data_IF_864700084209
#
_entry.id   IF_864700084209
#
_cell.length_a   1.000
_cell.length_b   1.000
_cell.length_c   1.000
_cell.angle_alpha   90.00
_cell.angle_beta   90.00
_cell.angle_gamma   90.00
#
_symmetry.space_group_name_H-M   'P 1'
#
loop_
_entity.id
_entity.type
_entity.pdbx_description
1 polymer ?
#
# COMPACT_ATOMS: atom_id res chain seq x y z
N UNK A 1 -27.00 5.95 5.07
CA UNK A 1 -25.60 4.99 5.97
C UNK A 1 -25.58 4.06 4.84
N UNK A 2 -25.67 3.26 3.98
CA UNK A 2 -25.76 2.29 3.16
C UNK A 2 -24.94 3.00 1.94
N UNK A 3 -24.81 4.20 1.22
CA UNK A 3 -24.51 4.89 0.20
C UNK A 3 -22.73 5.00 0.67
N UNK A 4 -22.01 5.28 1.83
CA UNK A 4 -21.27 5.47 2.46
C UNK A 4 -20.24 4.24 2.36
N UNK A 5 -20.60 2.55 2.82
CA UNK A 5 -20.19 1.37 2.56
C UNK A 5 -19.81 1.40 1.30
N UNK A 6 -20.90 1.37 0.49
CA UNK A 6 -20.69 1.02 -1.22
C UNK A 6 -19.74 1.89 -1.61
N UNK A 7 -19.57 2.97 -1.42
CA UNK A 7 -18.18 3.90 -1.99
C UNK A 7 -17.33 3.82 -1.52
N UNK A 8 -17.00 3.48 -0.12
CA UNK A 8 -15.75 2.66 0.26
C UNK A 8 -15.30 1.41 -0.28
N UNK A 9 -16.59 0.60 -0.87
CA UNK A 9 -15.41 -0.85 -1.03
C UNK A 9 -15.35 -0.07 -2.49
N UNK A 10 -15.86 0.83 -3.34
CA UNK A 10 -15.94 0.84 -4.68
C UNK A 10 -13.97 1.48 -4.61
N UNK A 11 -13.63 2.82 -3.57
CA UNK A 11 -12.66 2.99 -3.63
C UNK A 11 -11.48 2.44 -3.06
N UNK A 12 -11.61 0.75 -2.69
CA UNK A 12 -10.77 -0.12 -1.88
C UNK A 12 -10.67 -0.78 -3.04
N UNK A 13 -11.74 -1.03 -4.34
CA UNK A 13 -11.05 -2.58 -5.42
C UNK A 13 -10.56 -1.36 -6.33
N UNK A 14 -11.07 -0.12 -6.69
CA UNK A 14 -9.75 0.50 -7.31
C UNK A 14 -8.94 0.86 -7.52
N UNK A 15 -8.20 0.89 -6.13
CA UNK A 15 -6.73 1.22 -5.21
C UNK A 15 -6.09 -0.73 -5.64
N UNK A 16 -7.34 -1.53 -5.81
CA UNK A 16 -6.91 -2.66 -5.60
C UNK A 16 -6.53 -3.01 -7.21
N UNK A 17 -7.12 -2.41 -7.62
CA UNK A 17 -7.18 -3.02 -9.38
C UNK A 17 -6.05 -1.57 -10.04
N UNK A 18 -5.35 -0.72 -9.37
CA UNK A 18 -4.83 0.38 -9.96
C UNK A 18 -3.44 0.34 -9.11
N UNK A 19 -2.67 -0.63 -8.02
CA UNK A 19 -1.75 -0.55 -7.42
C UNK A 19 -0.98 -2.30 -8.21
N UNK A 20 0.18 -2.56 -7.76
CA UNK A 20 0.26 -3.91 -8.29
C UNK A 20 0.59 -4.31 -6.55
N UNK A 21 0.71 -5.33 -6.10
CA UNK A 21 0.86 -6.15 -4.68
C UNK A 21 2.03 -6.48 -5.15
N UNK A 22 2.77 -5.95 -4.21
CA UNK A 22 4.34 -6.23 -3.81
C UNK A 22 4.96 -6.82 -2.72
N UNK A 23 3.75 -7.24 -1.86
CA UNK A 23 3.77 -8.00 -0.38
C UNK A 23 4.92 -7.58 0.36
N UNK A 24 5.51 -7.94 1.11
CA UNK A 24 6.69 -7.78 1.88
C UNK A 24 7.88 -6.74 1.64
N UNK A 25 8.16 -6.58 -0.09
CA UNK A 25 9.13 -6.50 -0.91
C UNK A 25 8.37 -4.28 -0.76
N UNK A 26 7.61 -4.59 0.11
CA UNK A 26 7.02 -2.81 -0.34
C UNK A 26 8.01 -1.78 0.09
N UNK A 27 8.49 -1.86 1.06
CA UNK A 27 9.93 -0.72 1.57
C UNK A 27 10.61 -0.77 0.75
N UNK A 28 11.23 -1.74 -0.16
CA UNK A 28 12.21 -1.54 -1.07
C UNK A 28 11.84 -1.10 -2.32
N UNK A 29 10.64 -1.61 -2.56
CA UNK A 29 9.94 -1.02 -4.02
C UNK A 29 9.26 0.37 -3.88
N UNK A 30 9.23 0.93 -2.68
CA UNK A 30 8.66 2.45 -2.76
C UNK A 30 9.99 3.12 -2.81
N UNK A 31 11.30 2.77 -1.97
CA UNK A 31 12.50 3.29 -1.96
C UNK A 31 13.08 3.24 -3.58
N UNK A 32 13.14 2.07 -4.17
CA UNK A 32 13.62 2.31 -5.85
C UNK A 32 12.58 3.04 -6.75
N UNK A 33 11.58 3.54 -6.55
CA UNK A 33 10.51 4.07 -7.03
C UNK A 33 10.77 5.60 -6.82
N UNK A 34 11.08 6.04 -5.63
CA UNK A 34 11.55 7.51 -4.75
C UNK A 34 13.26 7.68 -5.57
N UNK A 35 13.68 6.66 -5.52
CA UNK A 35 15.32 6.82 -6.42
C UNK A 35 15.11 6.80 -7.77
N UNK A 36 14.08 6.73 -8.48
CA UNK A 36 14.35 6.63 -9.82
C UNK A 36 14.92 5.38 -10.14
N UNK A 37 15.31 4.29 -9.82
CA UNK A 37 15.80 3.19 -9.98
C UNK A 37 14.62 2.03 -10.70
N UNK A 38 13.58 2.74 -11.03
CA UNK A 38 12.37 1.64 -11.95
C UNK A 38 11.49 2.27 -12.27
N UNK A 39 10.53 2.26 -12.82
CA UNK A 39 9.86 3.42 -13.04
C UNK A 39 8.19 3.31 -12.72
N UNK A 40 8.25 4.94 -12.32
CA UNK A 40 6.62 5.13 -11.22
C UNK A 40 5.30 3.92 -11.81
N UNK A 41 4.91 3.49 -10.76
CA UNK A 41 3.48 2.81 -10.73
C UNK A 41 3.27 3.10 -9.17
N UNK A 42 2.03 2.79 -9.08
CA UNK A 42 0.94 2.68 -7.97
C UNK A 42 1.53 1.21 -7.40
N UNK A 43 1.99 1.03 -6.18
CA UNK A 43 2.80 -0.15 -5.49
C UNK A 43 1.88 -0.13 -4.31
N UNK A 44 1.10 -1.38 -3.55
CA UNK A 44 0.94 -1.68 -2.00
C UNK A 44 1.61 -2.76 -1.79
N UNK A 45 1.64 -3.11 -0.52
CA UNK A 45 2.20 -4.33 0.33
C UNK A 45 2.44 -3.70 1.77
N UNK A 46 3.21 -4.43 2.21
CA UNK A 46 3.62 -4.80 3.72
C UNK A 46 4.38 -3.84 4.28
N UNK A 47 4.67 -2.99 5.47
CA UNK A 47 5.42 -2.61 5.84
C UNK A 47 5.18 -2.49 7.62
N UNK A 48 6.38 -3.04 8.18
CA UNK A 48 6.32 -2.68 9.71
C UNK A 48 6.22 -1.37 10.05
N UNK A 49 5.53 -0.63 11.71
CA UNK A 49 5.48 1.00 11.75
C UNK A 49 6.73 1.11 11.93
N UNK A 50 8.21 0.53 11.90
CA UNK A 50 9.95 0.83 11.84
C UNK A 50 10.01 1.04 10.64
N UNK A 51 9.81 0.41 9.75
CA UNK A 51 9.62 0.70 8.21
C UNK A 51 8.94 1.49 7.66
N UNK A 52 7.71 1.91 7.76
CA UNK A 52 7.02 3.09 7.67
C UNK A 52 8.20 4.51 8.20
N UNK A 53 8.02 4.26 9.55
CA UNK A 53 8.56 5.63 9.87
C UNK A 53 10.28 5.85 9.16
N UNK A 54 11.08 4.65 8.67
CA UNK A 54 12.34 4.92 7.80
C UNK A 54 11.84 5.51 6.96
N UNK A 55 10.92 4.91 6.10
CA UNK A 55 10.25 5.55 4.98
C UNK A 55 10.14 6.81 4.95
N UNK A 56 9.27 7.46 5.85
CA UNK A 56 9.14 9.23 6.13
C UNK A 56 10.38 9.90 6.23
N UNK A 57 11.45 9.28 7.18
CA UNK A 57 12.33 10.01 7.13
C UNK A 57 13.27 10.20 6.14
N UNK A 58 12.94 9.08 4.83
CA UNK A 58 13.68 9.36 3.76
C UNK A 58 12.84 10.23 2.91
N UNK A 59 11.66 10.62 3.93
CA UNK A 59 10.92 11.49 2.52
C UNK A 59 9.36 10.91 1.38
N UNK A 60 9.85 9.54 2.01
CA UNK A 60 8.60 8.55 1.42
C UNK A 60 7.50 8.29 1.68
N UNK A 61 6.61 9.32 1.92
CA UNK A 61 5.13 9.31 2.36
C UNK A 61 4.41 7.87 1.90
N UNK A 62 3.82 7.14 2.84
CA UNK A 62 3.03 6.06 2.88
C UNK A 62 1.76 6.23 3.47
N UNK A 63 0.41 5.74 2.93
CA UNK A 63 -0.37 5.50 3.29
C UNK A 63 -0.74 4.27 4.01
N UNK A 64 -1.49 4.24 4.72
CA UNK A 64 -1.83 2.86 5.69
C UNK A 64 -3.78 2.77 4.96
N UNK A 65 -3.57 1.24 4.05
CA UNK A 65 -4.75 1.01 3.42
C UNK A 65 -6.09 0.38 4.24
N UNK A 66 -6.87 0.75 4.79
CA UNK A 66 -8.01 -0.05 6.05
C UNK A 66 -8.71 -1.32 5.51
N UNK A 67 -7.91 -1.58 4.71
CA UNK A 67 -8.08 -2.68 4.60
C UNK A 67 -8.64 -4.24 5.58
N UNK A 68 -10.06 -4.89 5.76
CA UNK A 68 -10.70 -5.83 6.80
C UNK A 68 -8.89 -6.76 6.70
N UNK A 69 -8.56 -7.18 7.84
CA UNK A 69 -7.46 -8.28 8.25
C UNK A 69 -7.86 -9.46 7.26
N UNK A 70 -8.93 -9.94 6.37
CA UNK A 70 -9.35 -10.98 6.33
C UNK A 70 -8.96 -10.86 5.00
N UNK A 71 -8.78 -9.78 4.48
CA UNK A 71 -8.54 -9.18 2.92
C UNK A 71 -6.94 -9.13 2.63
N UNK A 72 -6.33 -9.39 3.38
CA UNK A 72 -4.50 -8.89 3.52
C UNK A 72 -3.44 -10.05 3.36
N UNK A 73 -4.45 -10.99 2.38
CA UNK A 73 -3.35 -12.82 2.25
C UNK A 73 -4.02 -13.70 3.61
N UNK A 74 -2.86 -14.76 3.24
CA UNK A 74 -2.95 -15.67 4.48
C UNK A 74 -2.45 -15.23 6.08
N UNK A 75 -2.69 -15.11 6.76
CA UNK A 75 -2.15 -15.90 8.32
C UNK A 75 -2.13 -16.83 8.04
N UNK A 76 -0.80 -17.63 8.09
CA UNK A 76 -0.46 -18.82 8.02
C UNK A 76 -0.95 -19.72 8.85
#
# INVERSE_FOLDING_TARGET
MADIQARWLQAVQQVMRDTEDVGERFPEEARRIHYGEVAQRGIRGQATPEQRAELADEGIEVLPLPIPAALKGPVQ
#
